data_IF_095636087204
#
_entry.id   IF_095636087204
#
_cell.length_a   1.000
_cell.length_b   1.000
_cell.length_c   1.000
_cell.angle_alpha   90.00
_cell.angle_beta   90.00
_cell.angle_gamma   90.00
#
_symmetry.space_group_name_H-M   'P 1'
#
loop_
_entity.id
_entity.type
_entity.pdbx_description
1 polymer ?
#
# COMPACT_ATOMS: atom_id res chain seq x y z
N UNK A 1 13.05 -13.36 -12.49
CA UNK A 1 12.45 -14.13 -12.60
C UNK A 1 11.33 -14.24 -13.68
N UNK A 2 11.02 -15.25 -14.67
CA UNK A 2 10.14 -15.27 -15.73
C UNK A 2 9.15 -16.04 -14.60
N UNK A 3 7.71 -15.68 -15.12
CA UNK A 3 6.70 -16.12 -14.38
C UNK A 3 5.88 -16.92 -15.95
N UNK A 4 5.84 -18.39 -15.60
CA UNK A 4 5.12 -19.55 -16.83
C UNK A 4 3.58 -19.48 -16.62
N UNK A 5 2.77 -19.57 -18.32
CA UNK A 5 1.48 -19.93 -17.99
C UNK A 5 1.79 -20.95 -18.81
N UNK A 6 0.73 -22.13 -18.48
CA UNK A 6 0.57 -23.13 -19.58
C UNK A 6 -0.16 -22.73 -20.76
N UNK A 7 -0.85 -23.44 -21.17
CA UNK A 7 -1.26 -23.35 -23.11
C UNK A 7 -2.87 -23.00 -22.50
N UNK A 8 -3.65 -23.26 -21.72
CA UNK A 8 -4.81 -23.38 -20.95
C UNK A 8 -4.84 -21.82 -20.39
N UNK A 9 -3.52 -20.96 -19.95
CA UNK A 9 -3.09 -19.88 -19.12
C UNK A 9 -3.30 -20.03 -17.95
N UNK A 10 -3.33 -21.51 -16.76
CA UNK A 10 -2.78 -21.75 -15.65
C UNK A 10 -1.47 -21.47 -14.90
N UNK A 11 -1.07 -20.89 -14.05
CA UNK A 11 0.36 -20.73 -13.92
C UNK A 11 1.29 -21.74 -13.87
N UNK A 12 2.05 -22.22 -13.93
CA UNK A 12 2.95 -22.85 -13.48
C UNK A 12 4.10 -22.16 -12.92
N UNK A 13 5.19 -23.44 -12.74
CA UNK A 13 6.36 -22.41 -11.43
C UNK A 13 7.08 -21.63 -12.00
N UNK A 14 7.45 -20.57 -11.86
CA UNK A 14 8.51 -19.27 -12.63
C UNK A 14 9.83 -20.08 -12.60
N UNK A 15 10.52 -19.53 -13.68
CA UNK A 15 11.96 -19.69 -13.88
C UNK A 15 12.90 -19.01 -13.67
N UNK A 16 14.19 -19.12 -13.62
CA UNK A 16 15.61 -18.29 -14.10
C UNK A 16 16.23 -18.62 -15.08
N UNK A 17 15.59 -19.76 -15.90
CA UNK A 17 16.29 -19.95 -17.01
C UNK A 17 16.17 -19.28 -18.55
N UNK A 18 17.11 -18.21 -18.05
CA UNK A 18 16.59 -17.29 -19.28
C UNK A 18 16.58 -17.29 -20.66
N UNK A 19 17.63 -18.30 -20.27
CA UNK A 19 18.49 -18.91 -22.13
C UNK A 19 17.20 -19.73 -22.57
N UNK A 20 16.60 -20.85 -21.67
CA UNK A 20 15.51 -21.00 -22.30
C UNK A 20 14.49 -20.49 -22.73
N UNK A 21 13.87 -19.22 -22.19
CA UNK A 21 12.82 -18.70 -22.23
C UNK A 21 12.88 -17.86 -23.91
N UNK A 22 14.44 -17.43 -23.74
CA UNK A 22 14.69 -16.77 -25.08
C UNK A 22 14.53 -18.00 -26.07
N UNK A 23 14.93 -18.70 -26.40
CA UNK A 23 14.51 -19.98 -27.35
C UNK A 23 13.31 -20.09 -27.40
N UNK A 24 12.35 -20.39 -26.39
CA UNK A 24 10.95 -20.64 -26.75
C UNK A 24 10.50 -19.63 -27.30
N UNK A 25 10.56 -18.01 -27.22
CA UNK A 25 9.93 -17.14 -27.66
C UNK A 25 10.70 -17.26 -28.82
N UNK A 26 11.84 -17.37 -29.67
CA UNK A 26 12.19 -17.53 -31.01
C UNK A 26 11.51 -18.18 -31.73
N UNK A 27 11.40 -19.95 -31.19
CA UNK A 27 11.09 -20.94 -31.73
C UNK A 27 9.53 -20.54 -32.01
N UNK A 28 9.08 -19.42 -31.30
CA UNK A 28 7.58 -19.43 -31.36
C UNK A 28 6.76 -20.39 -30.32
N UNK A 29 6.92 -20.88 -29.75
CA UNK A 29 6.58 -22.23 -28.55
C UNK A 29 5.79 -21.58 -27.30
N UNK A 30 6.31 -20.03 -27.08
CA UNK A 30 5.78 -18.95 -25.91
C UNK A 30 5.81 -17.57 -26.83
N UNK A 31 4.62 -17.30 -25.64
CA UNK A 31 3.86 -15.69 -26.33
C UNK A 31 4.40 -14.90 -25.33
N UNK A 32 4.62 -13.67 -25.20
CA UNK A 32 4.54 -12.55 -23.97
C UNK A 32 3.44 -12.02 -23.83
N UNK A 33 2.89 -12.20 -22.20
CA UNK A 33 1.65 -11.66 -22.39
C UNK A 33 1.51 -10.78 -21.00
N UNK A 34 3.12 -10.15 -20.33
CA UNK A 34 3.09 -9.41 -19.88
C UNK A 34 4.73 -8.86 -19.47
N UNK A 35 4.68 -7.45 -19.51
CA UNK A 35 6.08 -7.42 -19.70
C UNK A 35 6.66 -6.81 -17.51
N UNK A 36 6.08 -6.55 -17.40
CA UNK A 36 6.11 -6.30 -15.72
C UNK A 36 4.76 -6.67 -14.49
N UNK A 37 4.98 -8.17 -14.02
CA UNK A 37 6.27 -8.74 -13.86
C UNK A 37 6.77 -9.25 -15.34
N UNK A 38 7.62 -10.33 -15.46
CA UNK A 38 8.00 -10.85 -16.83
C UNK A 38 6.96 -12.04 -17.27
N UNK A 39 5.88 -12.13 -18.08
CA UNK A 39 4.94 -13.85 -17.99
C UNK A 39 5.03 -13.82 -19.40
N UNK A 40 5.39 -15.13 -19.61
CA UNK A 40 5.04 -16.24 -20.83
C UNK A 40 3.96 -17.11 -20.81
N UNK A 41 3.37 -17.44 -21.83
CA UNK A 41 2.27 -18.75 -21.98
C UNK A 41 3.22 -19.40 -23.01
N UNK A 42 3.23 -20.56 -22.72
CA UNK A 42 3.62 -21.85 -23.17
C UNK A 42 2.68 -21.91 -24.73
N UNK A 43 2.91 -22.41 -25.38
CA UNK A 43 1.86 -22.82 -26.61
C UNK A 43 1.71 -24.03 -26.99
N UNK A 44 2.24 -25.13 -26.22
CA UNK A 44 2.44 -26.35 -26.23
C UNK A 44 2.05 -27.02 -24.78
N UNK A 45 1.55 -28.46 -24.89
CA UNK A 45 1.21 -28.88 -23.64
C UNK A 45 2.50 -29.61 -22.41
N UNK A 46 2.11 -29.21 -21.60
CA UNK A 46 3.22 -29.28 -20.49
C UNK A 46 2.71 -30.27 -19.15
N UNK A 47 3.34 -30.69 -18.44
CA UNK A 47 3.00 -31.78 -17.11
C UNK A 47 2.60 -29.66 -16.06
N UNK A 48 1.97 -30.32 -15.15
CA UNK A 48 1.48 -29.28 -14.30
C UNK A 48 2.12 -29.32 -13.32
N UNK A 49 3.20 -29.70 -12.87
CA UNK A 49 3.92 -30.01 -11.90
C UNK A 49 4.04 -28.87 -10.69
N UNK A 50 3.74 -28.55 -9.41
CA UNK A 50 4.21 -27.69 -8.57
C UNK A 50 4.06 -27.32 -7.59
N UNK A 51 5.00 -26.67 -6.66
CA UNK A 51 5.43 -26.88 -5.56
C UNK A 51 4.73 -26.34 -4.89
N UNK A 52 4.24 -26.25 -3.72
CA UNK A 52 3.56 -25.78 -2.46
C UNK A 52 3.86 -23.62 -2.29
N UNK A 53 3.17 -23.32 -2.58
CA UNK A 53 3.67 -21.67 -2.48
C UNK A 53 2.68 -20.65 -1.59
N UNK A 54 2.83 -20.45 -0.46
CA UNK A 54 2.75 -19.79 0.72
C UNK A 54 2.67 -18.59 -0.01
N UNK A 55 1.49 -17.60 -0.15
CA UNK A 55 1.77 -16.52 -0.36
C UNK A 55 1.01 -15.51 1.32
N UNK A 56 2.51 -14.77 1.72
CA UNK A 56 1.69 -14.00 3.18
C UNK A 56 1.51 -12.30 2.12
N UNK A 57 0.26 -11.93 3.20
CA UNK A 57 -0.10 -10.82 2.99
C UNK A 57 0.02 -9.58 4.14
N UNK A 58 0.75 -8.95 4.00
CA UNK A 58 0.82 -7.91 5.59
C UNK A 58 -0.31 -6.33 4.46
N UNK A 59 -1.53 -6.71 5.27
CA UNK A 59 -2.45 -5.88 4.94
C UNK A 59 -2.44 -4.65 5.93
N UNK A 60 -1.91 -3.65 4.99
CA UNK A 60 -1.58 -2.50 5.10
C UNK A 60 -2.66 -0.97 4.81
N UNK A 61 -2.78 0.05 5.60
CA UNK A 61 -3.92 1.06 5.54
C UNK A 61 -3.05 2.11 3.74
N UNK A 62 -1.93 1.77 3.82
CA UNK A 62 -1.19 2.81 2.74
C UNK A 62 -0.60 1.86 1.92
N UNK A 63 0.62 1.05 2.34
CA UNK A 63 1.13 -0.13 1.80
C UNK A 63 0.12 -1.57 2.06
N UNK A 64 0.52 -2.22 1.44
CA UNK A 64 0.42 -3.41 0.93
C UNK A 64 1.81 -4.52 1.04
N UNK A 65 2.56 -5.28 1.85
CA UNK A 65 3.22 -6.21 1.75
C UNK A 65 2.89 -7.29 0.85
N UNK A 66 3.55 -8.17 0.15
CA UNK A 66 3.30 -9.47 -0.50
C UNK A 66 4.51 -10.32 -0.73
N UNK A 67 4.47 -11.29 -0.24
CA UNK A 67 5.75 -12.14 -0.92
C UNK A 67 5.08 -13.59 -0.91
N UNK A 68 5.31 -14.37 -1.80
CA UNK A 68 5.15 -15.97 -2.20
C UNK A 68 6.15 -16.68 -2.30
N UNK A 69 6.30 -17.54 -1.33
CA UNK A 69 7.23 -18.36 -0.99
C UNK A 69 7.42 -19.55 -1.25
N UNK A 70 8.18 -20.50 -1.29
CA UNK A 70 8.21 -21.54 -1.37
C UNK A 70 8.75 -22.04 0.10
N UNK A 71 9.04 -23.11 0.92
CA UNK A 71 10.03 -23.78 1.85
C UNK A 71 11.74 -22.83 2.00
N UNK A 72 12.34 -22.85 0.62
CA UNK A 72 13.23 -22.40 0.13
C UNK A 72 13.80 -21.29 -0.12
N UNK A 73 12.82 -20.75 -1.08
CA UNK A 73 12.99 -19.67 -2.29
C UNK A 73 11.91 -18.78 -2.14
N UNK A 74 12.19 -17.36 -2.12
CA UNK A 74 11.05 -16.18 -2.78
C UNK A 74 10.82 -16.09 -4.30
N UNK A 75 10.02 -16.37 -4.34
CA UNK A 75 9.18 -16.68 -5.81
C UNK A 75 8.80 -15.08 -6.26
N UNK A 76 8.36 -14.21 -5.26
CA UNK A 76 7.95 -12.85 -5.67
C UNK A 76 7.84 -12.49 -4.46
N UNK A 77 8.07 -10.93 -4.32
CA UNK A 77 7.90 -9.94 -3.36
C UNK A 77 7.20 -8.87 -4.19
N UNK A 78 6.88 -7.90 -3.20
CA UNK A 78 6.12 -6.87 -3.74
C UNK A 78 5.37 -5.91 -2.73
N UNK A 79 6.05 -4.29 -2.72
CA UNK A 79 5.42 -3.47 -1.67
C UNK A 79 3.88 -2.57 -2.99
N UNK A 80 3.15 -2.38 -2.47
CA UNK A 80 1.88 -1.92 -3.23
C UNK A 80 1.43 -0.21 -2.51
N UNK A 81 1.55 0.50 -2.96
CA UNK A 81 1.26 1.77 -2.55
C UNK A 81 -0.12 2.05 -2.91
N UNK A 82 -0.93 2.16 -1.99
CA UNK A 82 -2.60 2.65 -2.30
C UNK A 82 -2.42 3.82 -2.52
N UNK A 83 -3.55 4.75 -3.04
CA UNK A 83 -4.69 5.69 -2.97
C UNK A 83 -4.29 6.12 -2.01
N UNK A 84 -3.23 7.67 -1.92
CA UNK A 84 -3.55 8.41 -0.95
C UNK A 84 -3.62 9.62 -1.21
N UNK A 85 -4.43 10.39 -1.99
CA UNK A 85 -4.78 11.48 -2.75
C UNK A 85 -6.32 11.51 -2.21
N UNK A 86 -7.17 10.47 -2.10
CA UNK A 86 -8.34 10.73 -2.17
C UNK A 86 -8.91 11.56 -1.14
N UNK A 87 -9.04 11.87 -0.06
CA UNK A 87 -8.94 12.83 0.76
C UNK A 87 -8.84 14.72 0.48
N UNK A 88 -7.87 14.82 -0.52
CA UNK A 88 -7.22 16.26 -1.11
C UNK A 88 -8.13 15.99 -2.33
N UNK A 89 -8.97 14.88 -2.99
CA UNK A 89 -9.72 15.04 -4.13
C UNK A 89 -10.93 15.31 -3.40
N UNK A 90 -11.57 14.89 -2.53
CA UNK A 90 -12.99 14.62 -1.87
C UNK A 90 -13.02 15.88 -1.29
N UNK A 91 -12.33 16.89 -0.79
CA UNK A 91 -12.41 18.64 0.15
C UNK A 91 -12.06 19.11 -1.79
N UNK A 92 -11.28 18.96 -2.23
CA UNK A 92 -11.68 19.85 -3.85
C UNK A 92 -13.13 19.79 -4.74
N UNK A 93 -13.40 18.54 -4.36
CA UNK A 93 -14.95 18.60 -4.97
C UNK A 93 -15.93 19.05 -3.95
N UNK A 94 -15.56 19.31 -2.62
CA UNK A 94 -16.57 19.84 -1.60
C UNK A 94 -16.32 21.37 -2.06
N UNK A 95 -14.97 22.01 -1.79
CA UNK A 95 -15.23 23.26 -2.21
C UNK A 95 -15.73 23.44 -3.32
N UNK A 96 -15.93 22.71 -4.55
CA UNK A 96 -16.63 23.64 -5.85
C UNK A 96 -17.83 23.35 -5.97
N UNK A 97 -18.55 22.49 -5.11
CA UNK A 97 -19.44 21.58 -4.73
C UNK A 97 -20.54 23.15 -3.98
N UNK A 98 -19.66 23.90 -3.04
CA UNK A 98 -20.01 24.91 -2.15
C UNK A 98 -19.43 25.86 -3.01
N UNK A 99 -19.06 26.30 -3.82
CA UNK A 99 -19.13 27.24 -4.48
C UNK A 99 -20.33 27.59 -5.50
N UNK A 100 -20.40 26.37 -6.38
CA UNK A 100 -21.42 26.47 -7.20
C UNK A 100 -22.56 26.67 -6.71
N UNK A 101 -22.88 26.23 -5.15
CA UNK A 101 -23.93 26.62 -4.79
C UNK A 101 -24.48 27.73 -3.97
N UNK A 102 -23.14 28.33 -3.95
CA UNK A 102 -23.58 29.85 -3.60
C UNK A 102 -23.84 31.02 -4.93
N UNK A 103 -23.54 30.62 -5.80
CA UNK A 103 -23.74 31.06 -7.02
C UNK A 103 -25.31 31.56 -7.63
N UNK A 104 -26.26 30.69 -7.00
CA UNK A 104 -27.70 30.42 -7.22
C UNK A 104 -28.10 30.14 -8.40
N UNK A 105 -27.37 29.92 -9.01
CA UNK A 105 -27.82 29.42 -10.64
C UNK A 105 -28.64 27.77 -10.99
N UNK A 106 -28.40 26.88 -10.30
CA UNK A 106 -29.27 26.17 -10.26
C UNK A 106 -29.25 25.11 -8.65
N UNK A 107 -30.30 25.06 -8.19
CA UNK A 107 -30.78 24.43 -6.78
C UNK A 107 -30.94 22.81 -7.10
N UNK A 108 -30.66 22.23 -6.54
CA UNK A 108 -30.60 20.40 -6.36
C UNK A 108 -31.22 20.51 -5.15
N UNK A 109 -32.05 19.91 -4.45
CA UNK A 109 -32.78 18.77 -3.17
C UNK A 109 -31.59 18.31 -2.88
N UNK A 110 -31.27 18.70 -1.42
CA UNK A 110 -30.64 17.61 -0.79
C UNK A 110 -30.22 16.33 -1.16
N UNK A 111 -29.72 15.02 -1.30
CA UNK A 111 -29.69 13.68 -1.34
C UNK A 111 -29.37 13.54 -0.11
N UNK A 112 -29.77 12.74 0.72
CA UNK A 112 -29.48 12.07 2.68
C UNK A 112 -29.37 10.96 1.87
N UNK A 113 -29.02 10.01 0.86
CA UNK A 113 -28.43 8.83 0.28
C UNK A 113 -27.83 8.01 1.72
N UNK A 114 -26.92 8.96 2.74
CA UNK A 114 -25.97 8.39 3.61
C UNK A 114 -26.36 8.51 4.56
N UNK A 115 -27.45 8.40 5.41
CA UNK A 115 -27.84 8.42 6.11
C UNK A 115 -27.98 6.67 7.04
N UNK A 116 -27.89 6.47 8.19
CA UNK A 116 -27.89 5.64 9.26
C UNK A 116 -29.34 4.56 8.59
N UNK A 117 -30.29 5.06 8.46
CA UNK A 117 -31.80 4.37 8.06
C UNK A 117 -31.40 4.14 6.84
N UNK A 118 -30.26 3.92 5.57
CA UNK A 118 -30.61 3.68 4.34
C UNK A 118 -29.31 2.65 3.76
N UNK A 119 -28.82 2.61 5.36
CA UNK A 119 -27.69 1.48 5.47
C UNK A 119 -28.07 0.18 5.83
N UNK A 120 -27.66 -0.57 4.56
CA UNK A 120 -28.17 -2.78 5.10
C UNK A 120 -27.28 -2.76 6.59
N UNK A 121 -27.39 -4.11 6.88
CA UNK A 121 -26.82 -5.07 7.59
C UNK A 121 -25.46 -5.09 6.78
N UNK A 122 -24.44 -5.52 7.55
CA UNK A 122 -23.13 -5.55 7.14
C UNK A 122 -22.83 -4.34 5.90
N UNK A 123 -22.87 -3.25 6.07
CA UNK A 123 -22.80 -2.11 5.47
C UNK A 123 -21.73 -1.74 5.80
N UNK A 124 -20.33 -1.91 4.63
CA UNK A 124 -19.27 -1.26 5.29
C UNK A 124 -18.84 0.52 4.60
N UNK A 125 -18.06 1.69 5.13
CA UNK A 125 -17.75 2.73 4.17
C UNK A 125 -17.08 2.36 2.98
N UNK A 126 -17.85 2.97 2.12
CA UNK A 126 -16.91 2.91 0.51
C UNK A 126 -15.41 3.10 0.54
N UNK A 127 -14.77 3.90 1.52
CA UNK A 127 -12.95 3.97 2.23
C UNK A 127 -12.35 2.37 1.85
N UNK A 128 -13.44 1.53 2.97
CA UNK A 128 -12.98 0.27 3.51
C UNK A 128 -13.14 -0.82 2.66
N UNK A 129 -14.53 -0.41 1.72
CA UNK A 129 -14.75 -1.11 0.42
C UNK A 129 -13.60 -1.45 -0.68
N UNK A 130 -13.25 0.08 -0.36
CA UNK A 130 -12.09 -0.01 -1.67
C UNK A 130 -10.76 -0.87 -1.64
N UNK A 131 -10.16 -0.13 -0.13
CA UNK A 131 -9.13 -0.87 0.51
C UNK A 131 -9.25 -1.92 0.66
N UNK A 132 -10.49 -3.29 0.67
CA UNK A 132 -10.61 -4.54 0.92
C UNK A 132 -10.69 -5.33 -0.83
N UNK A 133 -11.05 -4.26 -1.89
CA UNK A 133 -10.97 -4.33 -3.04
C UNK A 133 -9.52 -4.43 -3.56
N UNK A 134 -9.28 -3.58 -3.28
CA UNK A 134 -7.58 -3.14 -3.50
C UNK A 134 -6.26 -4.59 -2.99
N UNK A 135 -7.03 -4.78 -1.86
CA UNK A 135 -6.33 -6.21 -1.36
C UNK A 135 -6.43 -7.33 -2.24
N UNK A 136 -7.71 -7.53 -2.40
CA UNK A 136 -8.31 -8.72 -3.35
C UNK A 136 -7.86 -8.98 -4.74
N UNK A 137 -7.98 -7.59 -5.48
CA UNK A 137 -7.30 -7.78 -6.85
C UNK A 137 -5.75 -7.63 -6.71
N UNK A 138 -4.51 -7.80 -5.61
CA UNK A 138 -3.30 -7.71 -5.30
C UNK A 138 -3.10 -9.37 -5.85
N UNK A 139 -4.05 -10.34 -4.49
CA UNK A 139 -4.32 -11.68 -4.29
C UNK A 139 -4.59 -12.32 -5.64
N UNK A 140 -5.67 -11.99 -6.48
CA UNK A 140 -6.30 -12.38 -7.84
C UNK A 140 -5.07 -12.00 -8.73
N UNK A 141 -4.47 -10.76 -8.54
CA UNK A 141 -3.33 -10.69 -9.76
C UNK A 141 -2.00 -11.94 -9.50
N UNK A 142 -1.71 -12.35 -8.61
CA UNK A 142 -0.71 -13.59 -8.17
C UNK A 142 -1.20 -15.21 -8.76
N UNK A 143 -2.30 -15.07 -8.26
CA UNK A 143 -2.98 -16.32 -8.46
C UNK A 143 -2.94 -16.12 -9.79
N UNK A 144 -2.89 -15.55 -10.81
CA UNK A 144 -3.00 -15.53 -11.90
C UNK A 144 -1.26 -15.59 -12.97
N UNK A 145 -0.35 -15.59 -11.95
CA UNK A 145 1.03 -16.17 -12.55
C UNK A 145 1.73 -16.89 -11.17
N UNK A 146 1.08 -17.47 -10.38
CA UNK A 146 1.85 -18.12 -9.69
C UNK A 146 1.06 -19.23 -9.38
N UNK A 147 1.31 -20.38 -8.70
CA UNK A 147 -0.07 -21.80 -8.59
C UNK A 147 0.20 -21.77 -6.95
N UNK A 148 -0.76 -20.48 -6.61
CA UNK A 148 -0.49 -19.98 -4.45
C UNK A 148 -1.44 -21.35 -4.02
N UNK A 149 -0.98 -22.36 -3.37
CA UNK A 149 -1.58 -23.34 -2.56
C UNK A 149 -2.02 -22.72 -1.20
N UNK A 150 -1.58 -21.84 -0.49
CA UNK A 150 -1.92 -20.88 0.80
C UNK A 150 -1.98 -19.61 1.26
N UNK A 151 -2.67 -19.04 1.90
CA UNK A 151 -2.19 -17.59 2.07
C UNK A 151 -2.61 -18.02 3.17
N UNK A 152 -1.10 -16.53 4.35
CA UNK A 152 -1.48 -16.07 5.49
C UNK A 152 -1.44 -14.64 5.00
N UNK A 153 -2.95 -14.34 5.99
CA UNK A 153 -3.08 -12.96 6.05
C UNK A 153 -2.35 -12.35 7.19
N UNK A 154 -1.90 -11.38 7.73
CA UNK A 154 -1.78 -10.54 8.87
C UNK A 154 -3.39 -9.94 9.47
N UNK A 155 -3.52 -10.41 10.45
CA UNK A 155 -4.82 -9.51 10.91
C UNK A 155 -4.46 -8.73 12.28
N UNK A 156 -5.45 -7.95 12.63
CA UNK A 156 -5.28 -7.10 13.87
C UNK A 156 -4.80 -8.33 15.02
N UNK A 157 -4.18 -8.01 16.39
CA UNK A 157 -4.05 -9.13 17.06
C UNK A 157 -5.10 -9.31 18.14
N UNK A 158 -5.97 -8.75 17.82
CA UNK A 158 -7.16 -9.01 18.64
C UNK A 158 -8.57 -8.06 17.78
N UNK A 159 -9.39 -8.73 17.43
CA UNK A 159 -11.07 -7.92 16.95
C UNK A 159 -11.16 -8.08 18.37
N UNK A 160 -11.17 -6.92 19.32
CA UNK A 160 -11.59 -6.88 20.52
C UNK A 160 -13.59 -6.79 21.06
N UNK A 161 -13.60 -6.47 19.95
CA UNK A 161 -15.25 -6.72 19.81
C UNK A 161 -15.87 -7.93 19.97
N UNK A 162 -15.09 -8.33 18.91
CA UNK A 162 -15.32 -9.82 18.66
C UNK A 162 -15.04 -10.92 20.27
N UNK A 163 -13.91 -10.51 20.62
CA UNK A 163 -13.61 -11.57 22.19
C UNK A 163 -14.65 -10.80 22.97
N UNK A 164 -15.20 -9.63 23.09
CA UNK A 164 -15.71 -8.71 24.35
C UNK A 164 -17.15 -9.81 24.03
N UNK A 165 -17.52 -9.71 22.73
CA UNK A 165 -18.92 -10.13 22.09
C UNK A 165 -19.25 -11.75 22.36
N UNK A 166 -18.23 -12.80 21.85
CA UNK A 166 -18.14 -14.07 22.56
C UNK A 166 -17.90 -14.45 24.06
N UNK A 167 -17.03 -13.46 24.92
CA UNK A 167 -17.01 -13.66 26.17
C UNK A 167 -18.77 -13.47 27.30
N UNK A 168 -18.81 -12.24 26.57
CA UNK A 168 -20.40 -11.64 26.55
C UNK A 168 -21.55 -12.38 26.20
N UNK A 169 -21.34 -13.41 25.52
CA UNK A 169 -22.37 -14.17 24.82
C UNK A 169 -23.76 -13.49 23.54
N UNK A 170 -22.88 -12.36 23.19
CA UNK A 170 -23.56 -10.86 22.51
C UNK A 170 -23.26 -11.95 20.75
N UNK A 171 -24.23 -11.73 19.69
CA UNK A 171 -23.88 -11.45 18.75
C UNK A 171 -22.57 -10.80 18.30
N UNK A 172 -22.11 -11.54 16.77
CA UNK A 172 -21.00 -11.21 16.41
C UNK A 172 -21.29 -9.36 15.81
N UNK A 173 -19.75 -8.78 16.12
CA UNK A 173 -20.68 -7.72 15.93
C UNK A 173 -20.13 -7.44 14.18
N UNK A 174 -20.66 -6.69 13.75
CA UNK A 174 -20.91 -6.47 12.03
C UNK A 174 -21.26 -4.97 11.95
N UNK A 175 -20.36 -4.98 10.67
CA UNK A 175 -20.24 -4.06 9.75
C UNK A 175 -20.60 -2.41 10.77
N UNK A 176 -21.54 -1.96 10.84
CA UNK A 176 -21.53 -0.65 11.54
C UNK A 176 -21.45 -1.10 13.06
N UNK A 177 -21.34 -2.20 14.14
CA UNK A 177 -21.09 -2.02 15.20
C UNK A 177 -19.72 -1.79 15.26
N UNK A 178 -18.44 -2.08 14.90
CA UNK A 178 -17.19 -2.13 14.85
C UNK A 178 -16.98 -0.50 14.87
N UNK A 179 -18.02 0.59 14.28
CA UNK A 179 -17.93 2.31 14.56
C UNK A 179 -17.77 2.69 15.50
N UNK A 180 -18.43 1.83 16.77
CA UNK A 180 -18.86 2.15 18.46
C UNK A 180 -18.37 1.63 19.38
N UNK A 181 -16.92 0.90 18.70
CA UNK A 181 -16.07 -0.16 20.32
C UNK A 181 -15.63 0.47 20.28
N UNK A 182 -15.13 0.35 21.83
CA UNK A 182 -13.52 0.50 22.49
C UNK A 182 -12.90 -0.39 22.20
N UNK A 183 -11.64 -0.29 22.24
CA UNK A 183 -10.65 -0.72 22.53
C UNK A 183 -9.65 -1.38 23.66
N UNK A 184 -10.03 -2.73 23.69
CA UNK A 184 -9.77 -3.41 25.07
C UNK A 184 -8.68 -3.23 25.34
N UNK A 185 -7.55 -3.50 26.57
CA UNK A 185 -6.18 -3.02 26.94
C UNK A 185 -5.42 -3.27 26.28
N UNK A 186 -4.84 -4.32 25.87
CA UNK A 186 -3.99 -4.95 25.08
C UNK A 186 -3.67 -4.05 23.11
N UNK A 187 -4.74 -3.87 22.85
CA UNK A 187 -4.78 -2.98 21.92
C UNK A 187 -4.27 -1.58 21.96
N UNK A 188 -4.47 -1.51 23.11
CA UNK A 188 -4.25 -0.25 23.19
C UNK A 188 -2.72 0.44 23.12
N UNK A 189 -1.82 -0.25 24.19
CA UNK A 189 -0.85 0.18 23.73
C UNK A 189 -0.16 0.10 22.23
N UNK A 190 -0.30 -1.18 21.46
CA UNK A 190 0.36 -0.70 20.33
C UNK A 190 -0.28 0.11 19.27
N UNK A 191 -1.80 0.17 19.45
CA UNK A 191 -2.25 1.46 18.89
C UNK A 191 -1.85 3.02 18.96
N UNK A 192 -1.60 3.21 20.90
CA UNK A 192 -0.56 4.37 21.23
C UNK A 192 0.58 4.60 20.25
N UNK A 193 1.53 3.49 20.39
CA UNK A 193 2.76 3.22 19.95
C UNK A 193 2.99 3.73 18.48
N UNK A 194 1.47 3.03 17.60
CA UNK A 194 1.63 3.36 16.12
C UNK A 194 0.79 4.83 15.91
N UNK A 195 -0.21 5.26 16.90
CA UNK A 195 -0.69 6.33 16.61
C UNK A 195 0.66 7.40 16.55
N UNK A 196 1.79 7.78 17.70
CA UNK A 196 2.64 8.56 18.03
C UNK A 196 4.04 8.05 17.48
N UNK A 197 4.03 6.86 16.38
CA UNK A 197 4.79 6.83 15.02
C UNK A 197 6.04 6.09 16.08
N UNK A 198 6.07 5.20 16.63
CA UNK A 198 6.84 4.13 17.72
C UNK A 198 7.88 5.27 18.05
N UNK A 199 7.50 6.17 18.40
CA UNK A 199 8.59 7.70 19.15
C UNK A 199 8.15 8.22 20.38
N UNK A 200 9.08 8.31 21.22
CA UNK A 200 8.71 9.11 22.51
C UNK A 200 8.49 10.28 22.18
N UNK A 201 6.84 10.63 22.87
CA UNK A 201 6.46 12.19 22.72
C UNK A 201 7.03 13.06 23.50
N UNK A 202 8.01 13.03 24.16
CA UNK A 202 8.73 13.82 25.06
C UNK A 202 9.97 14.20 24.22
N UNK A 203 11.16 13.21 24.55
CA UNK A 203 12.25 13.35 24.18
C UNK A 203 12.45 13.89 22.38
N UNK A 204 11.18 13.08 21.71
CA UNK A 204 11.39 12.76 20.07
C UNK A 204 12.83 11.91 19.70
N UNK A 205 12.79 11.01 20.56
CA UNK A 205 14.15 9.75 20.18
C UNK A 205 15.42 10.11 20.54
N UNK A 206 15.59 11.70 21.16
CA UNK A 206 16.56 12.17 21.79
C UNK A 206 17.45 11.31 22.74
N UNK A 207 17.34 10.30 23.32
CA UNK A 207 17.09 10.00 24.46
C UNK A 207 17.99 8.36 23.79
N UNK A 208 17.78 7.96 22.61
CA UNK A 208 17.92 6.94 22.11
C UNK A 208 17.67 5.51 22.37
N UNK A 209 16.82 5.54 23.50
CA UNK A 209 16.50 4.36 24.38
C UNK A 209 15.71 3.46 23.46
N UNK A 210 15.46 2.05 23.55
CA UNK A 210 14.90 1.61 22.49
C UNK A 210 13.71 0.96 23.24
N UNK A 211 13.49 1.07 24.35
CA UNK A 211 12.18 0.69 25.11
C UNK A 211 11.43 2.11 24.71
N UNK A 212 10.03 1.41 24.67
CA UNK A 212 8.85 1.87 24.83
C UNK A 212 7.85 1.54 25.46
N UNK A 213 7.36 2.24 26.16
CA UNK A 213 6.13 2.47 27.61
C UNK A 213 4.75 3.17 27.21
N UNK A 214 3.86 3.09 27.23
CA UNK A 214 2.73 3.93 27.02
C UNK A 214 2.42 4.71 28.70
N UNK A 215 2.60 5.81 28.69
CA UNK A 215 2.07 6.50 30.23
C UNK A 215 0.81 7.01 30.00
N UNK A 216 -0.33 7.25 31.12
CA UNK A 216 -1.17 8.07 31.24
C UNK A 216 -0.69 10.03 31.67
N UNK A 217 -0.81 10.34 30.43
CA UNK A 217 -0.03 11.63 30.46
C UNK A 217 -1.08 12.89 31.83
N UNK A 218 -2.27 12.37 32.06
CA UNK A 218 -3.14 13.26 32.85
C UNK A 218 -2.87 12.67 34.09
N UNK A 219 -1.90 11.25 34.41
CA UNK A 219 -2.11 11.15 36.50
C UNK A 219 -2.29 12.12 37.27
N UNK A 220 -1.56 13.26 36.82
CA UNK A 220 -1.37 14.54 38.01
C UNK A 220 -2.65 14.89 38.25
N UNK A 221 -3.75 14.70 37.31
CA UNK A 221 -5.20 15.03 37.24
C UNK A 221 -5.94 14.33 37.84
N UNK A 222 -5.78 13.02 38.40
CA UNK A 222 -6.52 11.90 38.53
C UNK A 222 -6.84 10.52 38.00
N UNK A 223 -6.65 11.16 36.75
CA UNK A 223 -7.18 10.41 35.75
C UNK A 223 -6.04 9.14 34.49
N UNK A 224 -6.34 8.47 35.29
CA UNK A 224 -5.57 6.47 35.39
C UNK A 224 -6.78 5.73 33.85
N UNK A 225 -7.68 6.38 33.37
CA UNK A 225 -8.17 5.45 32.68
C UNK A 225 -7.49 5.20 31.40
N UNK A 226 -7.47 4.05 30.89
CA UNK A 226 -6.85 3.47 29.61
C UNK A 226 -7.32 4.18 28.32
N UNK A 227 -8.42 5.73 28.08
CA UNK A 227 -8.53 6.09 27.43
C UNK A 227 -7.25 6.52 26.34
N UNK A 228 -7.75 5.82 25.30
CA UNK A 228 -6.19 6.51 24.09
C UNK A 228 -6.16 8.06 23.79
N UNK A 229 -6.70 8.68 24.61
CA UNK A 229 -6.65 10.30 25.02
C UNK A 229 -5.92 10.50 25.70
N UNK A 230 -5.77 9.65 26.78
CA UNK A 230 -5.13 9.71 28.27
C UNK A 230 -4.08 9.15 28.16
N UNK A 231 -3.59 8.23 27.17
CA UNK A 231 -2.25 7.47 26.75
C UNK A 231 -1.34 7.96 26.16
N UNK A 232 0.11 8.32 26.10
CA UNK A 232 0.82 8.76 25.17
C UNK A 232 2.30 7.68 25.25
N UNK A 233 2.75 8.08 24.14
CA UNK A 233 4.39 7.40 24.25
C UNK A 233 5.14 7.44 24.72
N UNK A 234 6.30 7.12 25.67
CA UNK A 234 7.41 7.33 25.89
C UNK A 234 8.69 6.73 25.88
N UNK A 235 9.58 6.66 25.83
CA UNK A 235 10.95 5.76 25.99
C UNK A 235 10.95 5.44 27.55
N UNK A 236 11.62 4.52 28.18
CA UNK A 236 11.44 4.48 29.36
C UNK A 236 12.63 5.16 30.14
N UNK A 237 13.87 5.84 29.54
CA UNK A 237 14.23 7.01 30.21
C UNK A 237 13.32 8.05 30.94
N UNK A 238 12.49 8.30 29.84
CA UNK A 238 11.36 9.37 30.01
C UNK A 238 10.26 9.48 30.93
N UNK A 239 10.53 8.20 30.92
CA UNK A 239 8.74 7.52 31.70
C UNK A 239 9.54 7.45 33.23
N UNK A 240 10.96 7.18 33.82
CA UNK A 240 11.58 7.35 34.94
C UNK A 240 10.25 7.96 36.18
N UNK A 241 10.68 7.26 37.23
CA UNK A 241 9.58 7.85 38.52
C UNK A 241 10.12 9.31 38.77
N UNK A 242 11.29 9.78 39.07
CA UNK A 242 11.88 11.17 39.35
C UNK A 242 11.15 11.70 38.48
N UNK A 243 10.49 11.75 37.18
CA UNK A 243 10.03 13.00 36.12
C UNK A 243 8.80 12.82 36.90
N UNK A 244 7.98 11.98 37.46
CA UNK A 244 6.47 11.60 37.50
C UNK A 244 6.19 13.07 39.00
N UNK A 245 7.01 13.58 39.63
CA UNK A 245 7.12 14.26 40.74
C UNK A 245 6.95 15.78 40.64
N UNK A 246 6.20 16.66 41.11
CA UNK A 246 6.02 17.66 40.83
C UNK A 246 6.90 18.68 41.08
N UNK A 247 7.50 18.83 41.69
CA UNK A 247 9.32 19.37 42.07
C UNK A 247 10.30 19.15 40.61
N UNK A 248 9.99 18.09 39.57
CA UNK A 248 10.81 17.52 38.43
C UNK A 248 10.60 18.41 37.41
N UNK A 249 9.03 18.86 37.90
CA UNK A 249 8.63 20.01 36.05
C UNK A 249 8.64 19.46 35.28
N UNK A 250 8.45 18.19 34.80
CA UNK A 250 9.04 17.16 33.67
C UNK A 250 7.51 17.34 33.32
N UNK A 251 7.29 15.55 33.47
CA UNK A 251 5.53 15.11 33.29
C UNK A 251 4.81 15.69 33.67
N UNK A 252 5.05 16.49 35.01
CA UNK A 252 3.70 16.60 36.20
C UNK A 252 3.14 17.92 35.38
N UNK A 253 1.97 18.12 34.97
CA UNK A 253 1.22 19.71 34.33
C UNK A 253 1.43 19.10 33.23
N UNK A 254 2.38 18.07 32.35
CA UNK A 254 2.23 18.14 31.24
C UNK A 254 0.96 18.00 30.27
N UNK A 255 0.59 18.54 29.06
CA UNK A 255 -0.51 18.37 28.48
C UNK A 255 -0.10 18.42 26.89
N UNK A 256 0.23 16.84 26.61
CA UNK A 256 0.50 16.90 24.96
C UNK A 256 -0.43 17.03 24.17
N UNK A 257 -0.29 17.59 23.19
CA UNK A 257 -1.69 17.91 21.66
C UNK A 257 -1.97 16.25 21.25
N UNK A 258 -2.66 15.55 21.14
CA UNK A 258 -3.19 14.25 21.04
C UNK A 258 -4.22 14.70 19.95
N UNK A 259 -3.09 14.28 18.33
CA UNK A 259 -4.43 14.79 17.50
C UNK A 259 -4.84 13.79 16.41
N UNK A 260 -4.86 12.80 16.75
CA UNK A 260 -5.26 11.78 15.76
C UNK A 260 -6.53 10.65 16.45
N UNK A 261 -7.41 10.45 15.81
CA UNK A 261 -8.20 9.86 16.53
C UNK A 261 -8.16 8.21 16.56
N UNK A 262 -9.17 7.69 17.00
CA UNK A 262 -9.33 6.10 16.75
C UNK A 262 -9.47 5.75 15.71
N UNK A 263 -10.11 6.33 14.87
CA UNK A 263 -10.40 6.02 13.49
C UNK A 263 -9.89 5.17 12.62
N UNK A 264 -8.48 5.52 12.99
CA UNK A 264 -7.57 4.34 11.93
C UNK A 264 -7.54 3.32 12.73
N UNK A 265 -7.64 2.47 13.71
CA UNK A 265 -7.30 1.41 14.15
C UNK A 265 -8.20 0.52 14.55
N UNK A 266 -9.50 1.11 14.59
CA UNK A 266 -11.33 0.70 14.25
C UNK A 266 -11.10 0.20 12.92
N UNK A 267 -10.94 1.34 12.16
CA UNK A 267 -10.67 1.20 10.53
C UNK A 267 -9.71 0.10 10.31
N UNK A 268 -8.82 -0.60 10.77
CA UNK A 268 -7.77 -1.65 10.34
C UNK A 268 -8.22 -2.80 10.83
N UNK A 269 -9.12 -2.78 12.03
CA UNK A 269 -9.48 -4.02 12.45
C UNK A 269 -10.49 -4.72 11.67
N UNK A 270 -11.35 -3.45 11.59
CA UNK A 270 -12.57 -4.11 10.41
C UNK A 270 -12.09 -4.17 9.35
N UNK A 271 -11.32 -3.66 8.33
CA UNK A 271 -10.97 -3.79 7.21
C UNK A 271 -9.65 -5.45 7.34
N UNK A 272 -9.15 -5.79 8.29
CA UNK A 272 -8.49 -6.95 8.14
C UNK A 272 -9.10 -8.15 8.08
N UNK A 273 -9.83 -7.98 9.15
CA UNK A 273 -10.74 -9.18 9.18
C UNK A 273 -11.91 -9.31 8.54
N UNK A 274 -12.57 -8.43 8.14
CA UNK A 274 -13.27 -8.23 6.51
C UNK A 274 -12.53 -9.05 5.63
N UNK A 275 -11.12 -8.51 5.12
CA UNK A 275 -10.42 -9.14 4.41
C UNK A 275 -10.20 -10.98 4.49
N UNK A 276 -10.13 -10.90 5.52
CA UNK A 276 -9.69 -12.49 6.01
C UNK A 276 -11.17 -13.09 5.76
N UNK A 277 -11.94 -13.06 6.34
CA UNK A 277 -13.12 -13.88 6.36
C UNK A 277 -13.66 -13.84 4.58
N UNK A 278 -13.64 -12.77 3.92
CA UNK A 278 -14.22 -12.99 2.46
C UNK A 278 -12.86 -13.98 1.74
N UNK A 279 -11.72 -13.64 1.96
CA UNK A 279 -10.67 -14.88 1.53
C UNK A 279 -11.53 -16.26 2.14
N UNK A 280 -11.31 -15.97 2.88
CA UNK A 280 -12.13 -17.79 3.43
C UNK A 280 -12.98 -18.29 2.10
N UNK A 281 -13.90 -17.31 1.80
CA UNK A 281 -15.10 -17.93 1.36
C UNK A 281 -14.55 -18.10 -0.08
N UNK A 282 -13.95 -17.34 -0.79
CA UNK A 282 -12.93 -17.63 -1.74
C UNK A 282 -12.16 -18.72 -1.99
N UNK A 283 -10.89 -18.85 -1.24
CA UNK A 283 -9.74 -19.76 -1.18
C UNK A 283 -10.10 -20.73 -0.06
N UNK A 284 -9.25 -22.10 -0.41
CA UNK A 284 -9.88 -22.76 0.38
C UNK A 284 -8.68 -23.35 1.74
N UNK A 285 -7.75 -22.67 1.27
CA UNK A 285 -6.87 -22.88 2.01
C UNK A 285 -5.89 -21.34 2.75
N UNK A 286 -7.12 -20.56 3.49
CA UNK A 286 -6.32 -19.53 3.96
C UNK A 286 -6.34 -19.34 5.77
N UNK A 287 -4.90 -19.10 6.13
CA UNK A 287 -4.73 -18.84 7.64
C UNK A 287 -4.14 -17.51 8.15
N UNK A 288 -4.14 -17.03 9.26
CA UNK A 288 -4.06 -15.81 9.47
C UNK A 288 -2.85 -15.60 10.66
N UNK A 289 -1.97 -14.50 10.81
CA UNK A 289 -1.29 -14.58 11.81
C UNK A 289 -1.61 -12.77 12.05
N UNK A 290 -0.58 -13.00 13.33
CA UNK A 290 -0.85 -11.57 13.88
C UNK A 290 0.57 -10.91 13.72
N UNK A 291 0.69 -9.27 14.25
CA UNK A 291 1.48 -8.10 14.04
C UNK A 291 2.69 -8.76 14.86
N UNK A 292 2.44 -8.98 16.37
CA UNK A 292 3.16 -9.40 16.93
C UNK A 292 4.25 -10.51 16.21
N UNK A 293 3.78 -11.30 16.10
CA UNK A 293 4.60 -12.77 15.67
C UNK A 293 5.37 -11.60 14.32
N UNK A 294 4.41 -11.60 13.48
CA UNK A 294 5.53 -11.31 12.53
C UNK A 294 6.57 -10.02 12.41
N UNK A 295 6.49 -9.44 13.45
CA UNK A 295 7.52 -8.50 14.38
C UNK A 295 8.64 -9.30 15.25
N UNK A 296 8.13 -9.83 15.61
CA UNK A 296 9.49 -10.80 16.33
C UNK A 296 9.98 -11.86 15.73
N UNK A 297 9.11 -12.65 14.82
CA UNK A 297 10.12 -13.16 13.59
C UNK A 297 11.29 -12.66 12.62
N UNK A 298 10.48 -11.81 12.38
CA UNK A 298 11.30 -10.62 11.15
C UNK A 298 12.44 -10.06 12.40
N UNK A 299 12.50 -9.76 13.64
CA UNK A 299 13.67 -9.47 14.28
C UNK A 299 14.76 -10.45 14.59
N UNK A 300 14.07 -11.45 14.91
CA UNK A 300 14.97 -12.81 15.44
C UNK A 300 15.61 -13.38 13.92
N UNK A 301 14.74 -13.44 12.87
CA UNK A 301 15.82 -13.61 11.76
C UNK A 301 16.80 -12.10 11.02
N UNK A 302 17.03 -11.26 12.04
CA UNK A 302 17.60 -10.05 11.89
C UNK A 302 17.30 -9.31 9.98
N UNK A 303 16.02 -9.51 10.05
CA UNK A 303 15.56 -8.92 8.79
C UNK A 303 15.34 -7.36 8.49
N UNK A 304 15.27 -6.62 7.32
CA UNK A 304 15.00 -5.32 7.41
C UNK A 304 13.25 -5.48 7.48
N UNK A 305 12.84 -4.32 7.86
CA UNK A 305 11.49 -3.54 8.24
C UNK A 305 11.43 -3.09 7.02
N UNK A 306 10.58 -3.58 6.23
CA UNK A 306 10.15 -3.38 4.73
C UNK A 306 8.55 -4.14 4.68
N UNK A 307 7.44 -3.72 4.04
CA UNK A 307 6.15 -4.30 3.92
C UNK A 307 6.34 -5.69 3.20
N UNK A 308 7.15 -5.69 2.48
CA UNK A 308 7.27 -7.07 1.43
C UNK A 308 8.14 -8.30 2.76
N UNK A 309 8.86 -7.69 3.49
CA UNK A 309 10.02 -8.98 4.30
C UNK A 309 8.65 -8.72 5.29
N UNK A 310 8.42 -8.01 6.08
CA UNK A 310 7.50 -8.52 6.71
C UNK A 310 6.27 -9.51 6.43
N UNK A 311 5.65 -9.37 4.95
CA UNK A 311 5.19 -10.27 4.24
C UNK A 311 5.46 -11.77 3.94
N UNK A 312 6.87 -12.26 3.68
CA UNK A 312 7.89 -12.95 4.10
C UNK A 312 8.16 -13.72 5.58
N UNK A 313 8.39 -13.09 6.32
CA UNK A 313 7.64 -13.54 7.54
C UNK A 313 6.05 -13.92 8.06
N UNK A 314 5.45 -13.53 7.55
CA UNK A 314 3.80 -13.74 7.18
C UNK A 314 3.49 -14.98 6.25
N UNK A 315 4.66 -15.28 5.42
CA UNK A 315 4.28 -16.73 4.77
C UNK A 315 4.82 -17.62 5.63
N UNK A 316 5.69 -17.90 6.83
CA UNK A 316 6.39 -19.00 7.41
C UNK A 316 7.42 -19.01 7.18
N UNK A 317 8.02 -18.39 6.53
CA UNK A 317 9.31 -19.08 5.23
C UNK A 317 10.35 -17.14 5.27
N UNK A 318 10.61 -17.37 6.79
CA UNK A 318 11.69 -16.04 6.96
C UNK A 318 12.77 -16.29 6.12
N UNK A 319 13.32 -17.39 6.09
CA UNK A 319 14.76 -17.51 5.21
C UNK A 319 14.67 -18.21 4.06
N UNK A 320 13.84 -17.84 3.33
CA UNK A 320 13.29 -18.51 2.55
C UNK A 320 14.82 -17.16 1.41
N UNK A 321 15.14 -17.75 0.78
CA UNK A 321 15.99 -16.92 -0.37
C UNK A 321 15.80 -16.19 -1.64
N UNK A 322 15.79 -14.88 -0.88
CA UNK A 322 15.85 -13.90 -1.69
C UNK A 322 16.50 -13.25 -2.90
N UNK A 323 16.53 -13.24 -4.47
CA UNK A 323 17.16 -12.20 -5.28
C UNK A 323 17.52 -10.86 -4.80
N UNK A 324 17.15 -10.40 -4.01
CA UNK A 324 17.10 -8.86 -3.62
C UNK A 324 15.95 -7.93 -4.51
N UNK A 325 15.59 -8.78 -5.30
CA UNK A 325 14.46 -8.06 -6.80
C UNK A 325 12.89 -8.00 -5.73
N UNK A 326 12.15 -6.58 -5.95
CA UNK A 326 11.10 -6.62 -5.45
C UNK A 326 10.16 -5.83 -6.29
N UNK A 327 8.79 -6.12 -6.34
CA UNK A 327 8.12 -5.13 -7.10
C UNK A 327 7.66 -4.06 -6.63
N UNK A 328 7.43 -2.87 -7.07
CA UNK A 328 6.86 -1.76 -6.50
C UNK A 328 5.67 -1.04 -7.49
N UNK A 329 4.00 -1.29 -6.50
CA UNK A 329 3.34 -1.27 -7.55
C UNK A 329 2.47 0.32 -6.60
N UNK A 330 2.54 1.12 -7.86
CA UNK A 330 1.52 2.25 -7.24
C UNK A 330 -0.22 2.41 -8.29
N UNK A 331 -0.79 2.02 -6.95
CA UNK A 331 -2.04 2.46 -7.16
C UNK A 331 -2.99 3.83 -7.85
N UNK A 332 -2.94 3.54 -9.03
CA UNK A 332 -3.47 4.86 -9.65
C UNK A 332 -4.99 5.47 -10.02
N UNK A 333 -5.36 6.38 -10.13
CA UNK A 333 -6.84 7.21 -10.52
C UNK A 333 -6.63 6.40 -12.24
N UNK A 334 -8.02 5.32 -11.94
CA UNK A 334 -8.26 4.82 -13.49
C UNK A 334 -9.28 5.96 -14.28
N UNK A 335 -9.93 6.52 -13.71
CA UNK A 335 -11.10 7.26 -14.57
C UNK A 335 -10.72 8.91 -14.32
N UNK A 336 -10.84 9.32 -15.38
CA UNK A 336 -10.11 11.05 -15.72
C UNK A 336 -11.29 11.94 -15.72
N UNK A 337 -12.14 11.75 -14.92
CA UNK A 337 -13.01 12.94 -15.11
C UNK A 337 -12.97 14.30 -15.45
N UNK A 338 -12.66 15.35 -16.45
CA UNK A 338 -12.57 16.23 -16.19
C UNK A 338 -13.76 17.28 -15.63
N UNK A 339 -12.26 17.72 -14.44
CA UNK A 339 -12.87 18.79 -13.27
C UNK A 339 -12.96 20.32 -14.01
N UNK A 340 -14.39 20.18 -14.56
CA UNK A 340 -14.79 21.69 -15.06
C UNK A 340 -14.43 22.56 -13.47
N UNK A 341 -12.98 23.15 -13.84
CA UNK A 341 -12.09 24.40 -12.61
C UNK A 341 -13.49 25.96 -12.84
N UNK A 342 -14.75 26.48 -12.65
CA UNK A 342 -14.59 27.92 -12.80
C UNK A 342 -13.45 28.58 -12.08
N UNK A 343 -13.06 29.17 -12.70
CA UNK A 343 -12.17 30.62 -12.11
C UNK A 343 -13.01 31.48 -11.77
N UNK A 344 -13.34 31.55 -10.73
CA UNK A 344 -13.78 32.68 -10.29
C UNK A 344 -13.34 33.79 -10.16
N UNK A 345 -12.20 34.15 -10.19
CA UNK A 345 -11.57 35.39 -10.15
C UNK A 345 -11.40 36.07 -12.35
N UNK A 346 -12.31 35.03 -13.07
CA UNK A 346 -12.38 35.67 -14.45
C UNK A 346 -14.14 35.68 -14.82
N UNK A 347 -14.97 35.88 -13.64
CA UNK A 347 -16.38 35.88 -14.50
C UNK A 347 -16.86 33.97 -14.68
N UNK A 348 -16.10 33.59 -14.08
CA UNK A 348 -16.59 32.00 -14.27
C UNK A 348 -16.36 31.35 -15.32
N UNK A 349 -16.16 31.74 -16.45
CA UNK A 349 -15.70 31.43 -17.66
C UNK A 349 -15.56 29.61 -17.42
N UNK A 350 -16.03 28.60 -17.97
CA UNK A 350 -15.50 27.51 -18.13
C UNK A 350 -15.04 27.07 -18.73
N UNK A 351 -12.86 26.44 -18.54
CA UNK A 351 -12.27 26.27 -19.54
C UNK A 351 -12.00 24.67 -19.01
N UNK A 352 -12.21 23.82 -20.36
CA UNK A 352 -11.56 22.71 -20.19
C UNK A 352 -10.00 22.94 -19.83
N UNK A 353 -9.63 21.64 -18.71
CA UNK A 353 -8.76 21.94 -18.21
C UNK A 353 -7.86 20.86 -18.47
N UNK A 354 -8.20 19.52 -18.69
CA UNK A 354 -7.56 18.42 -19.21
C UNK A 354 -7.18 18.43 -20.88
N UNK A 355 -6.76 17.37 -21.36
CA UNK A 355 -6.47 16.92 -22.67
C UNK A 355 -7.41 15.76 -22.89
N UNK A 356 -7.10 15.54 -24.21
CA UNK A 356 -7.92 14.14 -24.91
C UNK A 356 -7.35 12.86 -24.00
N UNK A 357 -8.58 12.08 -23.78
CA UNK A 357 -8.55 11.08 -23.17
C UNK A 357 -6.58 9.82 -24.18
N UNK A 358 -6.92 10.05 -25.27
CA UNK A 358 -5.31 9.81 -26.19
C UNK A 358 -5.14 10.91 -26.58
N UNK A 359 -4.01 11.36 -26.13
CA UNK A 359 -2.91 12.60 -27.34
C UNK A 359 -1.96 12.11 -28.13
N UNK A 360 -1.62 12.34 -29.26
CA UNK A 360 -0.79 11.50 -30.14
C UNK A 360 -0.58 10.27 -29.98
N UNK A 361 -1.56 9.36 -29.50
CA UNK A 361 -1.43 8.11 -29.02
C UNK A 361 -0.92 7.32 -27.90
N UNK A 362 -0.34 8.34 -26.95
CA UNK A 362 -0.24 7.91 -25.63
C UNK A 362 -1.34 8.64 -24.82
N UNK A 363 -1.57 7.80 -23.32
CA UNK A 363 -2.92 7.99 -22.54
C UNK A 363 -1.38 8.65 -21.50
N UNK A 364 -2.65 8.69 -20.52
CA UNK A 364 -2.07 8.95 -19.00
C UNK A 364 -1.81 7.40 -18.24
N UNK A 365 -0.69 7.76 -17.81
CA UNK A 365 0.12 6.38 -17.07
C UNK A 365 0.80 5.47 -17.78
N UNK A 366 0.96 5.60 -19.03
CA UNK A 366 1.31 4.95 -19.92
C UNK A 366 2.75 4.94 -19.62
N UNK A 367 3.32 3.83 -19.83
CA UNK A 367 5.20 3.50 -19.51
C UNK A 367 5.84 3.75 -21.51
N UNK A 368 6.48 5.12 -20.87
CA UNK A 368 7.38 5.31 -22.13
C UNK A 368 9.05 5.27 -22.28
N UNK A 369 9.62 4.98 -22.64
CA UNK A 369 11.07 5.15 -22.64
C UNK A 369 11.41 6.45 -23.33
N UNK A 370 12.41 7.06 -22.55
CA UNK A 370 13.23 8.27 -23.12
C UNK A 370 14.34 8.00 -22.41
N UNK A 371 15.26 8.37 -23.44
CA UNK A 371 16.97 8.31 -23.15
C UNK A 371 17.44 6.85 -22.73
N UNK A 372 16.82 5.84 -22.76
CA UNK A 372 17.06 4.57 -22.47
C UNK A 372 16.68 4.01 -21.26
N UNK A 373 15.87 5.45 -20.40
CA UNK A 373 14.99 5.17 -19.62
C UNK A 373 13.60 5.20 -19.55
N UNK A 374 13.14 4.22 -18.47
CA UNK A 374 11.52 4.09 -18.57
C UNK A 374 11.11 4.92 -17.17
N UNK A 375 10.19 5.60 -18.03
CA UNK A 375 9.07 6.57 -17.30
C UNK A 375 7.39 6.06 -17.03
N UNK A 376 6.72 6.98 -16.13
CA UNK A 376 5.49 7.06 -16.76
C UNK A 376 4.80 8.47 -16.99
N UNK A 377 3.89 8.34 -18.19
CA UNK A 377 3.07 9.53 -18.21
C UNK A 377 2.22 10.35 -17.00
N UNK A 378 2.49 11.31 -16.67
CA UNK A 378 1.64 12.08 -15.29
C UNK A 378 0.68 13.41 -15.43
N UNK A 379 1.48 13.71 -16.80
CA UNK A 379 0.67 14.67 -17.10
C UNK A 379 -0.02 15.12 -19.28
N UNK A 380 -0.29 15.45 -19.61
CA UNK A 380 -0.88 15.78 -20.95
C UNK A 380 -1.32 16.71 -21.63
N UNK A 381 -0.43 17.28 -22.36
CA UNK A 381 -1.37 18.55 -23.01
C UNK A 381 -1.49 18.44 -24.40
N UNK A 382 -2.46 18.98 -25.03
CA UNK A 382 -3.11 18.93 -26.08
C UNK A 382 -1.81 19.37 -27.36
N UNK A 383 -0.47 20.05 -27.14
CA UNK A 383 0.19 20.10 -27.74
C UNK A 383 1.36 19.05 -28.43
N UNK A 384 0.42 17.95 -27.60
CA UNK A 384 1.62 16.98 -27.64
C UNK A 384 2.96 16.93 -26.36
N UNK A 385 3.29 17.63 -25.74
CA UNK A 385 3.81 17.74 -24.58
C UNK A 385 3.48 16.93 -23.44
N UNK A 386 4.32 16.33 -22.86
CA UNK A 386 3.95 15.48 -21.49
C UNK A 386 4.92 15.66 -20.14
N UNK A 387 4.28 15.58 -19.07
CA UNK A 387 4.53 15.46 -18.21
C UNK A 387 5.17 14.03 -18.03
N UNK A 388 6.71 13.75 -17.90
CA UNK A 388 6.87 12.34 -17.33
C UNK A 388 8.12 12.05 -15.96
N UNK A 389 7.44 11.37 -15.26
CA UNK A 389 7.77 11.26 -14.03
C UNK A 389 8.22 9.62 -13.38
N UNK A 390 8.96 9.40 -12.62
CA UNK A 390 9.32 8.30 -12.05
C UNK A 390 8.39 8.13 -11.16
N UNK A 391 8.41 6.93 -10.46
CA UNK A 391 7.24 6.41 -9.79
C UNK A 391 7.00 7.51 -8.07
N UNK A 392 8.90 7.38 -7.84
CA UNK A 392 8.91 8.29 -6.77
C UNK A 392 8.74 9.93 -6.67
N UNK A 393 8.44 10.40 -8.31
CA UNK A 393 7.58 11.36 -8.46
C UNK A 393 8.53 12.25 -9.27
N UNK A 394 9.69 12.17 -9.68
CA UNK A 394 10.89 13.11 -9.59
C UNK A 394 10.11 13.52 -11.42
N UNK A 395 10.64 14.64 -11.95
CA UNK A 395 10.13 14.95 -12.97
C UNK A 395 10.98 15.07 -13.94
N UNK A 396 10.85 14.53 -14.99
CA UNK A 396 12.24 14.58 -16.28
C UNK A 396 11.72 15.91 -17.32
N UNK A 397 13.18 16.82 -17.20
CA UNK A 397 13.29 17.88 -17.92
C UNK A 397 12.09 18.85 -17.41
N UNK A 398 12.08 19.29 -16.04
CA UNK A 398 10.87 20.39 -15.98
C UNK A 398 9.14 19.73 -16.12
N UNK A 399 9.21 18.55 -16.79
CA UNK A 399 7.87 17.93 -17.01
C UNK A 399 7.15 18.63 -18.08
N UNK A 400 8.28 18.53 -19.59
CA UNK A 400 7.91 18.91 -20.61
C UNK A 400 9.00 18.08 -21.79
N UNK A 401 8.18 17.06 -22.48
CA UNK A 401 8.70 16.52 -23.52
C UNK A 401 7.88 16.02 -24.55
N UNK A 402 8.57 16.52 -25.50
CA UNK A 402 7.62 16.41 -27.01
C UNK A 402 7.62 14.72 -27.30
N UNK A 403 6.05 14.20 -27.78
CA UNK A 403 5.88 13.17 -27.65
C UNK A 403 6.44 12.15 -28.49
N UNK A 404 7.46 13.00 -29.43
CA UNK A 404 8.18 12.74 -30.98
C UNK A 404 9.37 12.06 -30.24
N UNK A 405 9.81 12.51 -28.63
CA UNK A 405 10.90 12.00 -28.32
C UNK A 405 10.78 10.34 -27.46
N UNK A 406 9.19 10.20 -27.46
CA UNK A 406 9.15 9.22 -26.64
C UNK A 406 8.56 7.82 -27.22
N UNK A 407 8.87 6.41 -26.79
CA UNK A 407 8.94 5.42 -27.62
C UNK A 407 7.39 4.46 -26.31
N UNK A 408 6.36 4.39 -26.62
CA UNK A 408 5.19 3.51 -26.01
C UNK A 408 5.86 2.18 -25.91
N UNK A 409 6.17 2.02 -24.12
CA UNK A 409 6.49 0.67 -23.91
C UNK A 409 5.36 -0.59 -23.46
N UNK A 410 4.22 0.26 -22.66
CA UNK A 410 2.99 -0.60 -22.14
C UNK A 410 2.07 0.53 -21.56
N UNK A 411 0.62 0.20 -21.81
CA UNK A 411 -0.31 0.91 -21.47
C UNK A 411 -0.60 0.74 -20.04
N UNK A 412 -0.94 1.39 -19.10
CA UNK A 412 -1.15 1.10 -17.75
C UNK A 412 -2.76 1.58 -17.48
N UNK A 413 -3.28 0.93 -16.54
CA UNK A 413 -4.73 1.41 -16.33
C UNK A 413 -4.52 1.57 -14.60
N UNK A 414 -4.67 0.59 -13.99
CA UNK A 414 -4.60 1.22 -12.21
C UNK A 414 -3.25 0.91 -11.49
N UNK A 415 -2.45 0.07 -11.94
CA UNK A 415 -0.81 0.15 -11.24
C UNK A 415 0.41 0.44 -12.15
N UNK A 416 0.92 1.06 -11.91
CA UNK A 416 2.33 1.69 -12.65
C UNK A 416 2.97 0.93 -11.50
N UNK A 417 3.84 -0.62 -12.51
CA UNK A 417 4.75 -1.39 -11.89
C UNK A 417 5.90 -1.28 -12.51
N UNK A 418 7.24 -1.26 -11.07
CA UNK A 418 8.62 -1.06 -11.74
C UNK A 418 8.99 -2.04 -10.50
N UNK A 419 10.07 -2.77 -11.26
CA UNK A 419 10.61 -3.68 -10.98
C UNK A 419 12.14 -2.78 -9.75
N UNK A 420 12.15 -3.40 -8.58
CA UNK A 420 13.17 -2.65 -7.88
C UNK A 420 14.49 -3.08 -7.26
N UNK A 421 15.66 -3.11 -6.60
CA UNK A 421 16.23 -3.83 -6.16
C UNK A 421 16.27 -3.40 -4.45
N UNK A 422 16.18 -4.26 -3.60
CA UNK A 422 16.36 -4.02 -2.32
C UNK A 422 17.64 -3.44 -2.00
N UNK A 423 17.23 -2.33 -0.70
CA UNK A 423 18.62 -1.25 -0.66
C UNK A 423 19.43 -2.38 0.31
N UNK A 424 20.36 -3.08 -0.41
CA UNK A 424 21.47 -4.24 0.84
C UNK A 424 22.53 -3.11 1.81
N UNK A 425 21.84 -1.78 1.85
CA UNK A 425 22.77 -1.38 2.72
C UNK A 425 24.06 -0.75 2.07
N UNK A 426 24.31 -1.31 1.16
CA UNK A 426 25.85 -1.22 0.29
C UNK A 426 25.12 0.32 -0.87
N UNK A 427 25.40 1.27 -0.42
CA UNK A 427 25.33 2.48 -1.63
C UNK A 427 25.86 2.04 -2.97
N UNK A 428 25.58 1.44 -4.05
CA UNK A 428 26.43 0.96 -5.36
C UNK A 428 25.72 2.44 -5.95
N UNK A 429 26.93 3.49 -5.99
CA UNK A 429 26.75 4.45 -7.07
C UNK A 429 26.33 4.13 -8.45
N UNK A 430 25.84 5.18 -8.96
CA UNK A 430 25.05 5.00 -10.29
C UNK A 430 26.73 4.67 -11.14
N UNK A 431 26.55 3.14 -11.96
CA UNK A 431 27.45 3.07 -12.86
C UNK A 431 27.25 4.30 -14.15
N UNK A 432 28.71 5.15 -13.64
CA UNK A 432 28.48 6.01 -14.71
C UNK A 432 29.54 4.99 -15.67
N UNK A 433 28.73 4.85 -16.72
CA UNK A 433 30.25 4.18 -17.97
C UNK A 433 30.69 5.41 -18.45
N UNK A 434 31.96 5.42 -17.83
CA UNK A 434 32.46 5.73 -18.84
C UNK A 434 33.21 5.41 -20.26
N UNK A 435 32.90 6.30 -21.25
CA UNK A 435 33.31 5.62 -22.23
C UNK A 435 34.55 6.45 -22.64
N UNK A 436 36.01 5.77 -22.49
CA UNK A 436 36.77 6.44 -22.67
C UNK A 436 37.04 6.61 -24.59
N UNK A 437 36.69 7.42 -24.75
CA UNK A 437 37.37 7.80 -26.28
C UNK A 437 38.99 7.33 -26.29
N UNK A 438 39.44 6.20 -26.73
CA UNK A 438 41.06 6.12 -26.91
C UNK A 438 40.65 6.85 -28.83
N UNK A 439 41.32 8.07 -28.29
CA UNK A 439 41.79 8.48 -29.85
C UNK A 439 43.47 8.02 -30.47
N UNK A 440 43.32 7.29 -31.23
CA UNK A 440 44.55 6.55 -31.86
C UNK A 440 45.02 8.05 -32.57
N UNK A 441 45.98 8.23 -31.81
CA UNK A 441 47.43 9.05 -32.67
C UNK A 441 48.00 8.23 -33.48
N UNK A 442 48.01 8.35 -35.37
CA UNK A 442 49.11 7.55 -36.12
C UNK A 442 48.79 8.27 -36.98
#
# INVERSE_FOLDING_TARGET
>A
MVYVLNKDGQPLMPTNRHGKVRRLLKTKKAKVIKRCPFTIQLLYDTTNHTQDITLGVDAGSKHIGLSATTKNKVLFEADVELRNDISKLLEARYTFRRSRRNRKTRYRKKRFDNRVSSKHKGWLAPSIEHKIQSHFAMVEKLHRILPVTKIVVETASFDTQLLKAQLEGKPIPEGTDYQNGELAGWNIREYIFHRDNYTCQWCKGKSKDPVLVTHHHAYWKGDHTNKPSSLITLCNTCNDSKYHKKEANRLWGWEPKITNSYKHAVFMGVMRWTFYNRLKEIYPNVSMTYGYITKNTRIENNLPKTHYVDARCISGHPEAKSNGEYFYYKKVRCHNRQLHKANTLKGGIRKRNQAEYTVKGFRLFDRVEYQNNEYFIFGRRASGFFDIRTLDGQKVNKGSISFKKLKLKETSKTYLIERRMADTGVSLAPLTTEVTSLRQTG
#
